data_IF_133176916673
#
_entry.id   IF_133176916673
#
_cell.length_a   1.000
_cell.length_b   1.000
_cell.length_c   1.000
_cell.angle_alpha   90.00
_cell.angle_beta   90.00
_cell.angle_gamma   90.00
#
_symmetry.space_group_name_H-M   'P 1'
#
loop_
_entity.id
_entity.type
_entity.pdbx_description
1 polymer ?
#
# COMPACT_ATOMS: atom_id res chain seq x y z
N UNK A 1 13.19 -15.90 18.90
CA UNK A 1 14.68 -15.66 18.89
C UNK A 1 14.86 -17.32 19.81
N UNK A 2 15.94 -17.86 18.88
CA UNK A 2 16.50 -19.04 19.54
C UNK A 2 18.19 -18.39 19.53
N UNK A 3 18.40 -19.08 20.78
CA UNK A 3 20.49 -19.95 20.87
C UNK A 3 20.69 -21.13 20.75
N UNK A 4 20.75 -21.42 19.38
CA UNK A 4 20.94 -22.59 19.15
C UNK A 4 22.43 -22.97 19.69
N UNK A 5 23.14 -22.05 20.21
CA UNK A 5 24.59 -22.29 20.98
C UNK A 5 24.62 -21.38 21.58
N UNK A 6 25.74 -20.97 22.11
CA UNK A 6 26.51 -19.51 23.26
C UNK A 6 26.75 -18.95 21.78
N UNK A 7 26.71 -19.62 21.14
CA UNK A 7 27.77 -18.68 20.14
C UNK A 7 27.02 -18.26 18.61
N UNK A 8 25.66 -19.12 18.25
CA UNK A 8 24.46 -19.30 17.72
C UNK A 8 23.46 -18.42 17.83
N UNK A 9 23.06 -17.25 17.36
CA UNK A 9 21.50 -17.14 17.55
C UNK A 9 20.61 -16.66 16.30
N UNK A 10 19.71 -17.55 16.34
CA UNK A 10 19.02 -17.72 14.99
C UNK A 10 17.53 -16.96 15.51
N UNK A 11 16.64 -15.97 14.58
CA UNK A 11 15.68 -15.42 14.84
C UNK A 11 14.49 -15.65 13.36
N UNK A 12 13.52 -15.39 13.89
CA UNK A 12 12.51 -15.83 12.88
C UNK A 12 11.42 -14.62 13.54
N UNK A 13 11.05 -13.95 11.99
CA UNK A 13 10.19 -13.44 11.38
C UNK A 13 8.87 -12.99 10.75
N UNK A 14 7.43 -13.26 11.05
CA UNK A 14 6.72 -13.36 10.08
C UNK A 14 5.14 -12.53 10.50
N UNK A 15 4.80 -11.75 9.43
CA UNK A 15 4.19 -10.63 9.59
C UNK A 15 2.67 -10.74 8.42
N UNK A 16 1.11 -10.23 9.24
CA UNK A 16 0.63 -10.18 8.37
C UNK A 16 -0.20 -9.10 8.30
N UNK A 17 -0.71 -8.34 7.10
CA UNK A 17 -1.03 -6.72 7.16
C UNK A 17 -2.21 -7.00 6.40
N UNK A 18 -3.31 -6.55 6.61
CA UNK A 18 -4.20 -6.04 6.18
C UNK A 18 -4.50 -4.78 5.80
N UNK A 19 -5.08 -3.87 4.96
CA UNK A 19 -5.83 -2.74 4.75
C UNK A 19 -6.75 -2.51 4.25
N UNK A 20 -7.80 -1.80 4.46
CA UNK A 20 -8.66 -1.33 3.58
C UNK A 20 -9.35 -0.04 3.89
N UNK A 21 -8.94 0.66 2.74
CA UNK A 21 -9.86 2.16 2.97
C UNK A 21 -11.10 2.06 1.81
N UNK A 22 -11.39 2.77 2.41
CA UNK A 22 -13.37 2.79 1.79
C UNK A 22 -13.82 4.39 1.68
N UNK A 23 -14.07 4.69 0.66
CA UNK A 23 -14.79 5.88 -0.12
C UNK A 23 -13.43 6.82 -0.37
N UNK A 24 -12.45 6.34 -1.40
CA UNK A 24 -11.37 6.81 -1.77
C UNK A 24 -11.70 8.51 -2.28
N UNK A 25 -10.90 9.26 -1.75
CA UNK A 25 -10.84 10.50 -2.68
C UNK A 25 -10.24 10.35 -3.98
N UNK A 26 -11.27 10.91 -5.11
CA UNK A 26 -10.90 10.71 -6.17
C UNK A 26 -9.89 11.93 -6.43
N UNK A 27 -9.11 12.04 -7.37
CA UNK A 27 -8.40 13.15 -7.79
C UNK A 27 -9.37 13.82 -9.11
N UNK A 28 -9.72 14.96 -9.55
CA UNK A 28 -10.45 15.37 -9.98
C UNK A 28 -9.62 16.18 -11.29
N UNK A 29 -9.32 15.68 -12.36
CA UNK A 29 -8.49 16.74 -13.23
C UNK A 29 -9.84 17.54 -14.09
N UNK A 30 -8.99 19.02 -14.39
CA UNK A 30 -9.65 19.80 -14.83
C UNK A 30 -8.80 20.29 -16.34
N UNK A 31 -8.81 19.85 -17.56
CA UNK A 31 -8.75 20.52 -17.98
C UNK A 31 -8.13 21.87 -18.55
N UNK A 32 -9.04 22.78 -18.16
CA UNK A 32 -9.00 24.22 -17.96
C UNK A 32 -8.87 24.35 -16.14
N UNK A 33 -7.48 24.82 -15.63
CA UNK A 33 -7.98 25.25 -14.28
C UNK A 33 -8.43 26.03 -14.03
N UNK A 34 -9.40 27.15 -14.42
CA UNK A 34 -9.99 28.12 -14.41
C UNK A 34 -11.48 27.11 -13.61
N UNK A 35 -11.87 26.35 -13.76
CA UNK A 35 -13.18 25.65 -13.90
C UNK A 35 -12.91 25.12 -12.37
N UNK A 36 -12.07 24.92 -11.99
CA UNK A 36 -11.38 24.41 -10.67
C UNK A 36 -12.55 25.19 -9.41
N UNK A 37 -13.01 24.89 -8.64
CA UNK A 37 -13.79 25.30 -7.57
C UNK A 37 -12.89 26.37 -6.35
N UNK A 38 -13.00 27.10 -6.14
CA UNK A 38 -12.23 27.86 -4.62
C UNK A 38 -12.11 26.68 -3.74
N UNK A 39 -11.25 26.67 -3.19
CA UNK A 39 -11.55 25.55 -1.77
C UNK A 39 -12.02 26.39 -0.66
N UNK A 40 -12.44 27.67 -0.64
CA UNK A 40 -13.80 28.18 0.38
C UNK A 40 -15.19 27.90 0.00
N UNK A 41 -15.65 27.00 -1.75
CA UNK A 41 -16.51 26.81 -1.88
C UNK A 41 -16.43 25.43 -1.94
N UNK A 42 -16.05 24.49 -1.05
CA UNK A 42 -15.72 23.24 -0.98
C UNK A 42 -16.61 22.94 0.73
N UNK A 43 -16.95 21.76 0.88
CA UNK A 43 -17.36 21.77 1.84
C UNK A 43 -15.99 20.58 2.44
N UNK A 44 -15.40 20.55 4.30
CA UNK A 44 -14.41 19.63 4.12
C UNK A 44 -14.73 18.44 4.48
N UNK A 45 -16.17 18.37 4.82
CA UNK A 45 -16.74 16.98 5.61
C UNK A 45 -17.76 15.92 4.46
N UNK A 46 -17.33 16.52 3.25
CA UNK A 46 -17.80 15.97 2.42
C UNK A 46 -16.93 15.44 1.25
N UNK A 47 -17.18 13.61 0.72
CA UNK A 47 -16.39 13.18 -0.20
C UNK A 47 -17.13 13.34 -1.58
N UNK A 48 -16.22 13.78 -2.51
CA UNK A 48 -16.51 14.42 -3.81
C UNK A 48 -16.58 13.14 -4.43
N UNK A 49 -16.27 11.61 -4.24
CA UNK A 49 -15.87 10.69 -4.97
C UNK A 49 -16.68 9.61 -4.53
N UNK A 50 -16.77 8.64 -5.45
CA UNK A 50 -18.00 7.42 -5.19
C UNK A 50 -17.79 6.60 -3.78
N UNK A 51 -18.58 6.85 -3.10
CA UNK A 51 -18.85 6.21 -1.62
C UNK A 51 -17.80 4.27 -1.39
N UNK A 52 -18.70 3.85 -2.87
CA UNK A 52 -18.60 2.66 -3.03
C UNK A 52 -16.65 2.53 -3.74
N UNK A 53 -15.87 3.07 -3.90
CA UNK A 53 -14.36 3.23 -4.09
C UNK A 53 -13.99 2.32 -2.70
N UNK A 54 -12.65 1.65 -3.45
CA UNK A 54 -12.06 1.31 -2.15
C UNK A 54 -10.59 0.91 -2.61
N UNK A 55 -9.54 0.30 -1.57
CA UNK A 55 -8.08 0.55 -2.22
C UNK A 55 -7.78 -0.65 -1.07
N UNK A 56 -7.90 -2.12 -1.16
CA UNK A 56 -7.19 -3.43 -0.47
C UNK A 56 -6.09 -3.25 -0.74
N UNK A 57 -5.29 -3.69 0.90
CA UNK A 57 -4.07 -4.03 0.40
C UNK A 57 -3.55 -5.23 1.75
N UNK A 58 -3.04 -6.34 1.14
CA UNK A 58 -2.72 -7.72 1.70
C UNK A 58 -1.34 -7.65 1.66
N UNK A 59 -0.52 -7.84 2.78
CA UNK A 59 0.85 -8.23 2.46
C UNK A 59 1.08 -9.22 3.89
N UNK A 60 2.01 -10.25 3.78
CA UNK A 60 2.54 -11.15 4.22
C UNK A 60 4.38 -11.49 4.10
N UNK A 61 4.43 -11.54 5.23
CA UNK A 61 5.99 -11.49 5.21
C UNK A 61 6.97 -12.68 6.05
N UNK A 62 7.90 -12.92 5.46
CA UNK A 62 7.94 -14.17 6.63
C UNK A 62 9.97 -14.13 5.90
N UNK A 63 10.45 -13.97 7.77
CA UNK A 63 12.32 -13.87 7.58
C UNK A 63 12.85 -14.94 8.02
N UNK A 64 14.13 -15.07 7.91
CA UNK A 64 15.21 -15.59 8.69
C UNK A 64 16.34 -14.87 9.29
N UNK A 65 17.16 -14.67 10.45
CA UNK A 65 17.98 -13.99 10.81
C UNK A 65 19.16 -15.19 11.28
N UNK A 66 20.42 -15.20 10.73
CA UNK A 66 21.34 -15.78 11.75
C UNK A 66 22.61 -14.76 12.08
N UNK A 67 22.62 -14.88 13.48
CA UNK A 67 24.21 -14.42 13.92
C UNK A 67 24.83 -15.60 14.37
N UNK A 68 26.26 -15.26 13.93
CA UNK A 68 26.85 -16.87 14.67
C UNK A 68 28.50 -16.14 15.08
N UNK A 69 29.05 -15.60 16.45
CA UNK A 69 30.54 -15.55 16.73
C UNK A 69 31.35 -16.75 16.41
N UNK A 70 32.10 -16.22 15.05
CA UNK A 70 32.97 -17.52 14.48
C UNK A 70 34.30 -17.87 15.66
N UNK A 71 34.66 -16.59 16.47
CA UNK A 71 35.80 -16.38 17.32
C UNK A 71 35.80 -15.30 18.12
N UNK A 72 36.45 -14.64 19.24
CA UNK A 72 35.68 -13.61 20.02
C UNK A 72 36.33 -12.34 18.90
N UNK A 73 37.23 -12.47 17.75
CA UNK A 73 37.45 -11.20 16.60
C UNK A 73 36.35 -11.30 15.55
N UNK A 74 35.81 -12.28 15.08
CA UNK A 74 34.50 -12.58 13.64
C UNK A 74 33.85 -12.57 14.26
N UNK A 75 32.58 -12.06 13.71
CA UNK A 75 30.67 -12.58 13.64
C UNK A 75 30.19 -12.63 12.06
N UNK A 76 29.44 -13.98 11.51
CA UNK A 76 28.76 -13.56 10.37
C UNK A 76 27.46 -13.24 10.57
N UNK A 77 26.87 -12.70 10.14
CA UNK A 77 25.62 -12.20 9.92
C UNK A 77 24.85 -12.91 8.37
N UNK A 78 23.56 -13.65 8.31
CA UNK A 78 23.02 -13.69 7.21
C UNK A 78 21.71 -13.38 7.61
N UNK A 79 20.94 -13.11 6.64
CA UNK A 79 19.28 -12.85 6.77
C UNK A 79 18.64 -12.94 5.28
N UNK A 80 17.64 -13.55 5.36
CA UNK A 80 16.38 -13.75 3.80
C UNK A 80 15.59 -13.64 4.03
N UNK A 81 14.77 -13.29 3.72
CA UNK A 81 13.07 -13.08 4.07
C UNK A 81 12.50 -12.66 2.43
N UNK A 82 11.45 -13.26 2.88
CA UNK A 82 10.17 -13.16 1.45
C UNK A 82 9.36 -12.50 1.99
N UNK A 83 8.44 -11.41 0.82
CA UNK A 83 7.37 -11.15 0.80
C UNK A 83 6.59 -11.15 0.11
N UNK A 84 5.02 -11.23 0.04
CA UNK A 84 4.23 -11.27 -0.56
C UNK A 84 2.82 -10.32 -0.18
N UNK A 85 2.61 -9.56 -1.60
CA UNK A 85 1.00 -8.42 -1.22
C UNK A 85 0.27 -8.61 -2.39
N UNK A 86 -1.00 -8.31 -1.88
CA UNK A 86 -2.09 -8.33 -2.93
C UNK A 86 -2.87 -7.00 -2.61
N UNK A 87 -2.75 -6.53 -4.00
CA UNK A 87 -3.17 -5.34 -3.51
C UNK A 87 -4.62 -5.33 -4.99
N UNK A 88 -6.09 -4.85 -4.74
CA UNK A 88 -6.99 -4.54 -5.33
C UNK A 88 -7.67 -3.04 -5.45
N UNK A 89 -8.06 -2.50 -5.75
CA UNK A 89 -8.53 -1.13 -5.83
C UNK A 89 -9.63 -0.61 -6.95
N UNK A 90 -10.53 0.02 -6.46
CA UNK A 90 -11.48 0.77 -7.13
C UNK A 90 -11.94 1.97 -7.07
N UNK A 91 -12.00 2.75 -8.31
CA UNK A 91 -12.39 3.82 -8.21
C UNK A 91 -12.55 4.70 -9.65
N UNK A 92 -13.57 5.77 -9.55
CA UNK A 92 -13.32 6.66 -10.78
C UNK A 92 -12.06 8.10 -10.73
N UNK A 93 -12.13 8.26 -12.35
CA UNK A 93 -11.16 9.16 -12.78
C UNK A 93 -11.61 10.23 -13.00
N UNK A 94 -12.36 11.37 -12.48
CA UNK A 94 -13.59 12.35 -12.82
C UNK A 94 -12.66 13.49 -13.53
N UNK A 95 -13.02 13.68 -14.64
CA UNK A 95 -12.11 14.66 -15.66
C UNK A 95 -13.56 15.88 -15.88
N UNK A 96 -12.76 17.18 -15.59
CA UNK A 96 -14.05 18.62 -16.09
C UNK A 96 -13.41 18.90 -16.89
N UNK A 97 -14.25 18.80 -18.49
CA UNK A 97 -14.04 19.32 -19.76
C UNK A 97 -14.64 21.09 -20.17
N UNK A 98 -15.55 21.06 -19.80
CA UNK A 98 -16.26 22.45 -19.38
C UNK A 98 -17.16 22.24 -18.38
N UNK A 99 -17.61 23.38 -17.59
CA UNK A 99 -18.27 24.21 -17.23
C UNK A 99 -19.74 23.13 -17.41
N UNK A 100 -19.93 23.21 -15.89
CA UNK A 100 -20.97 21.82 -15.53
C UNK A 100 -21.05 20.52 -16.34
N UNK A 101 -20.15 20.25 -16.77
CA UNK A 101 -20.03 18.76 -17.70
C UNK A 101 -18.60 18.31 -17.11
N UNK A 102 -19.12 16.63 -16.93
CA UNK A 102 -17.51 15.81 -16.51
C UNK A 102 -17.72 14.21 -16.90
N UNK A 103 -16.69 13.60 -17.13
CA UNK A 103 -16.77 12.19 -17.33
C UNK A 103 -16.24 11.61 -16.41
N UNK A 104 -16.76 10.28 -15.58
CA UNK A 104 -16.09 9.84 -14.76
C UNK A 104 -16.19 8.04 -15.30
N UNK A 105 -14.73 8.13 -15.73
CA UNK A 105 -14.62 6.54 -16.09
C UNK A 105 -14.45 5.59 -14.97
N UNK A 106 -14.88 4.07 -14.77
CA UNK A 106 -14.40 3.29 -13.64
C UNK A 106 -13.64 2.39 -13.97
N UNK A 107 -11.96 2.92 -12.87
CA UNK A 107 -11.28 2.18 -12.80
C UNK A 107 -11.47 0.89 -11.96
N UNK A 108 -11.88 -0.75 -12.16
CA UNK A 108 -11.42 -1.69 -11.10
C UNK A 108 -10.68 -2.83 -11.64
N UNK A 109 -9.72 -2.97 -10.78
CA UNK A 109 -8.48 -3.47 -11.19
C UNK A 109 -8.95 -4.48 -10.01
N UNK A 110 -8.77 -6.07 -10.76
CA UNK A 110 -8.51 -7.41 -10.38
C UNK A 110 -7.61 -7.46 -8.84
N UNK A 111 -7.49 -8.71 -7.87
CA UNK A 111 -6.37 -8.57 -7.38
C UNK A 111 -5.26 -8.80 -7.70
N UNK A 112 -4.33 -8.26 -7.17
CA UNK A 112 -2.72 -8.37 -8.39
C UNK A 112 -1.90 -8.58 -7.17
N UNK A 113 -1.54 -10.07 -7.55
CA UNK A 113 -0.62 -10.52 -6.65
C UNK A 113 0.76 -10.25 -6.88
N UNK A 114 2.12 -9.90 -6.19
CA UNK A 114 3.53 -9.60 -6.22
C UNK A 114 4.19 -10.45 -5.09
N UNK A 115 5.36 -10.99 -5.37
CA UNK A 115 6.34 -11.69 -4.42
C UNK A 115 7.63 -11.19 -4.83
N UNK A 116 8.28 -11.06 -3.40
CA UNK A 116 9.70 -10.28 -3.47
C UNK A 116 10.39 -11.44 -2.84
N UNK A 117 11.90 -12.16 -3.02
CA UNK A 117 12.77 -12.56 -2.45
C UNK A 117 13.91 -12.12 -2.39
#
# INVERSE_FOLDING_TARGET
DWNVSDDLLVQFDASHKKTQIRGLTSYWYFNDQSLRPSAASLDNDKLYSQKWSFSDYESDKAGVRAKWRLNDTFTLRAAFAAQQYTSENTYTGPTVSSAGVHSQPLYAFAPIETEEK
#
